data_IF_789783450479
#
_entry.id   IF_789783450479
#
_cell.length_a   1.000
_cell.length_b   1.000
_cell.length_c   1.000
_cell.angle_alpha   90.00
_cell.angle_beta   90.00
_cell.angle_gamma   90.00
#
_symmetry.space_group_name_H-M   'P 1'
#
loop_
_entity.id
_entity.type
_entity.pdbx_description
1 polymer ?
#
# COMPACT_ATOMS: atom_id res chain seq x y z
N UNK A 1 33.15 10.28 15.31
CA UNK A 1 32.90 9.82 14.18
C UNK A 1 32.12 10.94 13.35
N UNK A 2 32.09 10.98 12.01
CA UNK A 2 32.09 11.82 11.28
C UNK A 2 31.12 10.97 10.18
N UNK A 3 29.70 11.43 9.72
CA UNK A 3 28.76 11.06 8.62
C UNK A 3 28.69 11.59 7.64
N UNK A 4 28.64 11.36 6.58
CA UNK A 4 28.24 12.53 5.36
C UNK A 4 26.40 12.41 5.72
N UNK A 5 26.08 11.59 6.24
CA UNK A 5 24.26 11.58 6.37
C UNK A 5 24.06 10.57 7.34
N UNK A 6 22.77 11.81 8.20
CA UNK A 6 22.25 10.79 9.23
C UNK A 6 20.72 10.49 8.71
N UNK A 7 20.26 9.35 9.00
CA UNK A 7 19.02 8.69 9.14
C UNK A 7 18.18 8.75 10.16
N UNK A 8 17.44 9.68 10.69
CA UNK A 8 16.56 9.52 12.23
C UNK A 8 15.27 8.46 11.98
N UNK A 9 15.73 7.40 12.65
CA UNK A 9 14.42 6.70 13.06
C UNK A 9 14.21 5.26 11.59
N UNK A 10 14.58 4.20 12.47
CA UNK A 10 15.01 2.99 11.79
C UNK A 10 13.37 2.05 11.65
N UNK A 11 12.25 2.79 11.18
CA UNK A 11 11.64 2.52 10.86
C UNK A 11 11.48 1.97 9.36
N UNK A 12 10.59 1.48 8.34
CA UNK A 12 10.67 0.95 7.21
C UNK A 12 10.86 2.40 6.09
N UNK A 13 10.33 3.25 6.35
CA UNK A 13 11.06 4.69 6.00
C UNK A 13 12.38 4.68 6.03
N UNK A 14 12.86 4.96 7.11
CA UNK A 14 14.05 5.25 7.46
C UNK A 14 15.16 3.96 7.03
N UNK A 15 15.06 2.84 7.23
CA UNK A 15 15.27 1.72 6.70
C UNK A 15 16.00 1.85 5.40
N UNK A 16 14.45 1.51 4.61
CA UNK A 16 14.48 2.19 2.89
C UNK A 16 15.90 3.32 2.02
N UNK A 17 15.50 3.97 3.06
CA UNK A 17 16.66 5.28 2.39
C UNK A 17 17.95 5.05 3.01
N UNK A 18 18.33 4.62 3.98
CA UNK A 18 19.65 4.37 4.34
C UNK A 18 20.23 2.99 3.33
N UNK A 19 19.64 1.89 3.01
CA UNK A 19 19.31 1.04 2.25
C UNK A 19 19.35 1.92 0.75
N UNK A 20 18.92 2.99 0.17
CA UNK A 20 19.09 3.20 -1.08
C UNK A 20 20.34 4.58 -0.60
N UNK A 21 20.98 5.25 0.21
CA UNK A 21 21.98 5.75 0.42
C UNK A 21 23.26 4.85 0.40
N UNK A 22 23.54 3.93 0.46
CA UNK A 22 24.68 2.48 0.41
C UNK A 22 24.90 2.20 -0.84
N UNK A 23 23.96 2.78 -1.68
CA UNK A 23 24.81 2.51 -2.92
C UNK A 23 25.73 3.60 -3.57
N UNK A 24 26.01 4.52 -2.31
CA UNK A 24 26.67 5.23 -2.85
C UNK A 24 27.79 5.79 -1.88
N UNK A 25 29.11 5.85 -2.53
CA UNK A 25 30.57 5.89 -1.54
C UNK A 25 30.10 6.95 -0.84
N UNK A 26 29.06 6.92 0.43
CA UNK A 26 29.47 7.74 1.46
C UNK A 26 28.76 7.07 2.91
N UNK A 27 29.44 7.75 3.86
CA UNK A 27 28.94 7.36 5.14
C UNK A 27 27.77 7.98 5.48
N UNK A 28 27.13 6.27 6.40
CA UNK A 28 25.72 7.04 6.13
C UNK A 28 25.31 6.26 7.64
N UNK A 29 24.99 7.21 9.12
CA UNK A 29 23.89 6.65 9.92
C UNK A 29 22.98 6.51 10.43
N UNK A 30 22.28 5.23 10.55
CA UNK A 30 20.98 4.84 10.96
C UNK A 30 20.96 5.25 12.22
N UNK A 31 20.47 5.94 12.89
CA UNK A 31 19.97 6.93 14.29
C UNK A 31 18.14 6.04 14.59
N UNK A 32 18.64 4.96 15.58
CA UNK A 32 16.98 5.10 16.25
C UNK A 32 17.10 5.08 17.94
N UNK A 33 15.93 5.25 18.50
CA UNK A 33 15.73 6.21 19.57
C UNK A 33 15.55 4.45 20.54
N UNK A 34 14.77 3.39 19.90
CA UNK A 34 14.14 2.61 20.66
C UNK A 34 15.85 1.35 20.48
N UNK A 35 15.74 0.35 21.26
CA UNK A 35 16.97 -0.80 21.46
C UNK A 35 16.78 -1.61 19.94
N UNK A 36 16.09 -1.79 19.15
CA UNK A 36 15.87 -2.48 17.82
C UNK A 36 15.31 -1.77 16.40
N UNK A 37 15.07 -2.17 15.32
CA UNK A 37 14.51 -1.18 14.20
C UNK A 37 13.13 -1.86 14.23
N UNK A 38 12.40 -0.56 13.83
CA UNK A 38 10.74 -1.04 13.19
C UNK A 38 10.04 -1.24 14.77
N UNK A 39 10.05 -0.85 15.55
CA UNK A 39 9.69 -0.87 16.76
C UNK A 39 8.27 -0.13 17.04
N UNK A 40 7.95 1.03 16.38
CA UNK A 40 6.83 1.49 15.90
C UNK A 40 5.43 1.38 14.76
N UNK A 41 5.11 2.15 14.09
CA UNK A 41 4.16 1.79 12.86
C UNK A 41 4.53 0.34 12.25
N UNK A 42 5.79 0.36 11.72
CA UNK A 42 6.56 -0.82 10.81
C UNK A 42 6.13 -1.92 11.70
N UNK A 43 6.08 -1.75 12.83
CA UNK A 43 5.83 -3.45 13.11
C UNK A 43 4.72 -3.74 13.50
N UNK A 44 3.46 -2.78 14.06
CA UNK A 44 1.91 -2.39 14.42
C UNK A 44 1.18 -2.07 13.12
N UNK A 45 1.14 -2.65 12.03
CA UNK A 45 -0.02 -2.48 11.07
C UNK A 45 -0.79 -3.53 10.26
N UNK A 46 -1.64 -2.99 9.41
CA UNK A 46 -2.62 -4.25 9.09
C UNK A 46 -2.27 -4.84 7.68
N UNK A 47 -0.74 -4.69 7.49
CA UNK A 47 0.14 -5.20 6.23
C UNK A 47 -0.27 -5.24 4.98
N UNK A 48 -1.24 -4.30 4.58
CA UNK A 48 -2.00 -4.07 3.08
C UNK A 48 -1.04 -3.11 2.63
N UNK A 49 -0.71 -3.74 1.25
CA UNK A 49 0.27 -2.58 0.06
C UNK A 49 -0.95 -2.32 -0.42
N UNK A 50 -1.68 -0.93 -0.33
CA UNK A 50 -2.66 -0.05 -1.19
C UNK A 50 -2.41 0.13 -2.37
N UNK A 51 -3.95 -0.32 -3.19
CA UNK A 51 -3.39 0.21 -4.65
C UNK A 51 -3.31 1.44 -4.95
N UNK A 52 -4.20 2.59 -4.51
CA UNK A 52 -3.70 3.85 -4.49
C UNK A 52 -5.00 4.58 -4.99
N UNK A 53 -5.65 4.05 -5.09
CA UNK A 53 -7.36 4.68 -5.27
C UNK A 53 -7.71 5.59 -4.74
N UNK A 54 -7.56 5.87 -3.14
CA UNK A 54 -7.79 6.80 -2.33
C UNK A 54 -7.35 8.22 -2.05
N UNK A 55 -6.02 8.14 -2.51
CA UNK A 55 -5.24 9.30 -1.91
C UNK A 55 -5.96 10.33 -3.47
N UNK A 56 -6.07 11.66 -3.01
CA UNK A 56 -6.29 13.02 -3.31
C UNK A 56 -5.61 12.99 -5.32
N UNK A 57 -6.15 12.67 -6.20
CA UNK A 57 -5.30 13.12 -7.15
C UNK A 57 -4.49 14.47 -7.29
N UNK A 58 -3.45 14.24 -8.11
CA UNK A 58 -2.10 15.20 -8.52
C UNK A 58 -1.38 15.67 -6.60
N UNK A 59 -2.05 14.86 -5.58
CA UNK A 59 -0.95 15.05 -4.78
C UNK A 59 0.64 14.05 -5.00
N UNK A 60 1.26 14.25 -3.73
CA UNK A 60 2.15 13.35 -4.00
C UNK A 60 1.89 12.40 -3.20
N UNK A 61 1.20 12.10 -2.24
CA UNK A 61 0.74 10.93 -1.54
C UNK A 61 -0.38 10.18 -3.05
N UNK A 62 -0.93 10.11 -3.71
CA UNK A 62 -1.16 9.82 -5.01
C UNK A 62 -0.39 8.67 -5.43
N UNK A 63 1.07 10.26 -6.08
CA UNK A 63 2.09 9.71 -6.62
C UNK A 63 2.77 8.00 -6.48
N UNK A 64 3.04 8.79 -4.98
CA UNK A 64 4.01 7.87 -3.94
C UNK A 64 3.51 6.60 -3.76
N UNK A 65 2.32 6.62 -3.90
CA UNK A 65 1.05 5.27 -3.44
C UNK A 65 1.22 4.28 -4.69
N UNK A 66 0.75 4.90 -5.47
CA UNK A 66 0.99 4.32 -7.15
C UNK A 66 2.51 3.51 -7.12
N UNK A 67 3.33 4.54 -6.82
CA UNK A 67 4.39 3.62 -7.56
C UNK A 67 5.35 2.79 -6.75
N UNK A 68 5.10 2.73 -4.84
CA UNK A 68 5.41 2.42 -4.07
C UNK A 68 4.45 0.26 -4.56
N UNK A 69 3.34 0.95 -4.71
CA UNK A 69 2.43 -0.15 -5.38
C UNK A 69 3.10 -1.18 -6.53
N UNK A 70 3.70 -0.56 -7.48
CA UNK A 70 4.36 -1.12 -8.68
C UNK A 70 5.92 -1.29 -7.87
N UNK A 71 6.54 -0.87 -6.89
CA UNK A 71 7.61 -1.26 -6.71
C UNK A 71 7.58 -2.29 -5.49
N UNK A 72 6.85 -2.80 -4.74
CA UNK A 72 6.54 -3.73 -3.25
C UNK A 72 6.88 -4.90 -3.66
N UNK A 73 6.92 -5.45 -4.99
CA UNK A 73 6.95 -6.97 -5.16
C UNK A 73 8.57 -6.93 -5.64
N UNK A 74 8.73 -6.50 -6.39
CA UNK A 74 10.21 -6.31 -6.33
C UNK A 74 11.17 -5.88 -5.04
N UNK A 75 11.05 -5.02 -4.26
CA UNK A 75 11.62 -5.05 -2.95
C UNK A 75 11.79 -6.07 -2.34
N UNK A 76 10.46 -6.91 -1.77
CA UNK A 76 10.03 -8.19 -0.89
C UNK A 76 11.00 -9.44 -1.32
N UNK A 77 10.78 -9.05 -2.80
CA UNK A 77 11.61 -10.80 -3.66
C UNK A 77 13.03 -10.65 -3.37
N UNK A 78 13.30 -8.83 -3.63
CA UNK A 78 15.27 -8.92 -3.12
C UNK A 78 15.51 -8.75 -1.63
N UNK A 79 14.32 -8.49 -0.38
CA UNK A 79 14.45 -8.19 0.66
C UNK A 79 14.13 -9.58 1.54
N UNK A 80 13.68 -11.11 0.30
CA UNK A 80 13.43 -12.00 0.82
C UNK A 80 12.33 -12.14 2.02
N UNK A 81 11.22 -11.44 1.85
CA UNK A 81 9.94 -10.81 2.37
C UNK A 81 8.64 -11.11 1.64
N UNK A 82 8.02 -12.12 2.69
CA UNK A 82 6.89 -12.74 2.16
C UNK A 82 5.67 -11.35 1.12
N UNK A 83 5.39 -11.64 0.18
CA UNK A 83 4.30 -10.82 -0.70
C UNK A 83 3.10 -11.26 -1.18
N UNK A 84 2.22 -11.13 -1.21
CA UNK A 84 1.14 -11.31 -2.24
C UNK A 84 0.15 -10.77 -2.83
N UNK A 85 0.09 -10.80 -4.16
CA UNK A 85 -0.66 -9.85 -4.60
C UNK A 85 -2.23 -10.45 -4.95
N UNK A 86 -2.99 -9.98 -4.23
CA UNK A 86 -4.46 -10.66 -3.78
C UNK A 86 -5.44 -9.80 -4.01
N UNK A 87 -5.31 -8.28 -4.20
CA UNK A 87 -5.95 -7.78 -4.55
C UNK A 87 -6.79 -6.87 -3.51
N UNK A 88 -7.90 -5.76 -3.38
CA UNK A 88 -8.47 -5.30 -2.54
C UNK A 88 -10.05 -5.31 -2.58
N UNK A 89 -11.12 -5.03 -1.89
CA UNK A 89 -12.60 -4.71 -2.21
C UNK A 89 -12.33 -4.00 -1.08
N UNK A 90 -13.17 -2.59 -1.74
CA UNK A 90 -14.00 -1.50 -0.72
C UNK A 90 -15.62 -1.67 -0.83
N UNK A 91 -16.23 -2.85 0.18
CA UNK A 91 -17.67 -2.33 -0.13
C UNK A 91 -18.37 -1.93 0.38
N UNK A 92 -19.47 -2.11 -0.05
CA UNK A 92 -21.04 -0.80 -0.20
C UNK A 92 -22.51 -1.77 0.45
N UNK A 93 -22.62 -1.53 1.11
CA UNK A 93 -23.85 -1.54 1.96
C UNK A 93 -24.86 -1.01 1.37
N UNK A 94 -24.71 -0.03 1.32
CA UNK A 94 -25.66 0.87 0.42
C UNK A 94 -25.75 1.72 -0.51
N UNK A 95 -27.10 2.38 -0.94
CA UNK A 95 -26.67 2.85 -2.21
C UNK A 95 -26.04 4.28 -2.23
N UNK A 96 -26.04 5.12 -1.09
CA UNK A 96 -25.01 6.23 -0.88
C UNK A 96 -23.30 5.68 -0.62
N UNK A 97 -23.12 4.50 -0.11
CA UNK A 97 -22.10 4.05 -0.26
C UNK A 97 -21.63 3.17 -1.45
N UNK A 98 -22.46 3.21 -2.05
CA UNK A 98 -22.21 2.76 -3.74
C UNK A 98 -21.80 3.83 -4.68
N UNK A 99 -22.48 4.94 -4.36
CA UNK A 99 -21.89 5.77 -4.89
C UNK A 99 -20.74 6.86 -4.76
N UNK A 100 -20.20 6.56 -3.39
CA UNK A 100 -18.92 6.59 -3.43
C UNK A 100 -18.18 5.56 -3.82
N UNK A 101 -18.71 4.49 -4.09
CA UNK A 101 -17.26 3.32 -4.88
C UNK A 101 -16.93 4.00 -6.15
N UNK A 102 -17.99 4.80 -6.80
CA UNK A 102 -17.92 5.42 -7.89
C UNK A 102 -17.04 6.90 -7.96
N UNK A 103 -16.82 7.38 -7.24
CA UNK A 103 -16.15 8.15 -6.88
C UNK A 103 -14.54 7.77 -6.54
N UNK A 104 -14.28 7.14 -5.59
CA UNK A 104 -13.55 6.17 -5.95
C UNK A 104 -12.65 5.69 -7.01
N UNK A 105 -13.79 5.11 -7.85
CA UNK A 105 -13.06 4.15 -9.46
C UNK A 105 -12.62 5.61 -9.97
N UNK A 106 -13.05 6.61 -9.91
CA UNK A 106 -12.94 7.88 -11.11
C UNK A 106 -11.38 8.39 -10.37
N UNK A 107 -11.76 8.50 -8.82
CA UNK A 107 -10.12 9.10 -8.12
C UNK A 107 -8.58 8.26 -8.00
N UNK A 108 -9.16 6.57 -8.21
CA UNK A 108 -7.77 5.94 -8.84
C UNK A 108 -7.59 5.55 -10.43
N UNK A 109 -8.32 5.88 -11.08
CA UNK A 109 -8.04 6.49 -12.70
C UNK A 109 -7.23 7.49 -13.00
N UNK A 110 -7.75 9.01 -12.31
CA UNK A 110 -6.91 9.59 -12.05
C UNK A 110 -5.84 9.60 -11.70
N UNK A 111 -5.59 8.83 -10.42
CA UNK A 111 -4.10 7.90 -10.08
C UNK A 111 -3.42 7.22 -10.83
N UNK A 112 -3.74 7.15 -12.07
CA UNK A 112 -3.18 6.00 -12.95
C UNK A 112 -2.72 3.95 -12.30
N UNK A 113 -4.64 3.80 -11.30
CA UNK A 113 -4.52 2.46 -10.86
C UNK A 113 -4.90 1.46 -11.85
N UNK A 114 -4.28 0.95 -12.37
CA UNK A 114 -4.61 -0.17 -13.69
C UNK A 114 -5.72 -0.86 -12.79
N UNK A 115 -6.99 -1.61 -13.59
CA UNK A 115 -7.64 -2.48 -13.96
C UNK A 115 -8.69 -2.48 -12.61
N UNK A 116 -8.90 -1.59 -11.81
CA UNK A 116 -10.36 -0.99 -10.81
C UNK A 116 -11.48 -1.05 -11.63
N UNK A 117 -12.47 -1.92 -10.99
CA UNK A 117 -13.69 -2.21 -11.26
C UNK A 117 -14.74 -2.08 -10.37
N UNK A 118 -15.79 -1.86 -10.54
CA UNK A 118 -16.80 -1.85 -10.06
C UNK A 118 -17.94 -3.60 -9.62
N UNK A 119 -17.90 -4.05 -8.67
CA UNK A 119 -18.42 -5.74 -8.82
C UNK A 119 -19.61 -5.29 -8.04
N UNK A 120 -20.99 -5.55 -9.14
CA UNK A 120 -21.84 -6.06 -8.59
C UNK A 120 -22.65 -7.01 -7.43
N UNK A 121 -23.40 -7.03 -6.62
CA UNK A 121 -23.29 -8.06 -5.49
C UNK A 121 -23.32 -9.64 -6.54
N UNK A 122 -23.76 -9.91 -7.36
CA UNK A 122 -23.77 -11.37 -7.52
C UNK A 122 -21.90 -11.46 -8.27
N UNK A 123 -21.46 -10.72 -8.44
CA UNK A 123 -20.03 -10.80 -9.39
C UNK A 123 -19.06 -10.72 -7.63
N UNK A 124 -19.47 -10.02 -6.84
CA UNK A 124 -18.70 -9.78 -5.33
C UNK A 124 -19.05 -11.33 -5.16
N UNK A 125 -20.00 -11.93 -4.78
CA UNK A 125 -20.40 -13.26 -4.41
C UNK A 125 -19.95 -14.27 -4.61
N UNK A 126 -19.18 -14.34 -5.94
CA UNK A 126 -18.49 -15.23 -6.84
C UNK A 126 -17.44 -15.29 -6.02
N UNK A 127 -16.46 -13.85 -6.01
CA UNK A 127 -15.01 -13.46 -5.46
C UNK A 127 -15.05 -13.82 -4.20
N UNK A 128 -15.85 -13.42 -3.34
CA UNK A 128 -16.14 -13.76 -2.11
C UNK A 128 -17.16 -14.33 -1.91
N UNK A 129 -16.68 -15.70 -1.22
CA UNK A 129 -18.39 -16.38 -0.93
C UNK A 129 -18.69 -16.19 0.30
N UNK A 130 -17.98 -15.77 1.05
CA UNK A 130 -18.46 -15.40 2.26
C UNK A 130 -18.44 -14.06 2.81
N UNK A 131 -19.00 -13.12 1.68
CA UNK A 131 -19.36 -11.93 2.21
C UNK A 131 -20.62 -12.20 2.09
N UNK A 132 -21.19 -10.77 3.69
CA UNK A 132 -22.47 -10.71 3.90
C UNK A 132 -23.35 -10.14 2.78
N UNK A 133 -25.11 -11.01 2.78
CA UNK A 133 -25.91 -10.84 1.88
C UNK A 133 -26.20 -9.77 1.55
N UNK A 134 -25.87 -8.78 2.77
CA UNK A 134 -26.34 -7.32 2.52
C UNK A 134 -25.23 -6.28 1.61
N UNK A 135 -24.07 -6.91 1.40
CA UNK A 135 -23.23 -6.53 0.63
C UNK A 135 -23.85 -6.30 -1.15
N UNK A 136 -24.03 -4.80 -1.46
CA UNK A 136 -24.15 -4.46 -3.08
C UNK A 136 -23.65 -4.22 -3.87
N UNK A 137 -22.46 -3.93 -3.92
CA UNK A 137 -21.19 -3.57 -4.66
C UNK A 137 -19.88 -3.51 -3.70
N UNK A 138 -19.33 -3.76 -4.51
CA UNK A 138 -17.45 -3.53 -4.19
C UNK A 138 -16.89 -2.97 -5.43
N UNK A 139 -15.83 -1.73 -4.91
CA UNK A 139 -14.52 -1.41 -6.02
C UNK A 139 -13.13 -2.77 -5.95
N UNK A 140 -13.24 -3.32 -6.97
CA UNK A 140 -12.20 -4.34 -6.89
C UNK A 140 -10.56 -3.06 -7.25
N UNK A 141 -9.51 -3.54 -6.60
CA UNK A 141 -8.42 -3.10 -6.84
C UNK A 141 -7.07 -4.52 -7.14
N UNK A 142 -6.97 -4.90 -8.01
CA UNK A 142 -6.46 -6.12 -8.63
C UNK A 142 -5.05 -5.74 -7.83
N UNK A 143 -4.70 -4.66 -7.85
CA UNK A 143 -2.59 -3.86 -7.74
C UNK A 143 -2.41 -4.28 -6.01
N UNK A 144 -3.79 -4.35 -5.23
CA UNK A 144 -3.31 -4.51 -3.95
C UNK A 144 -3.21 -5.87 -3.86
N UNK A 145 -2.51 -5.80 -2.49
CA UNK A 145 -1.77 -7.07 -1.74
C UNK A 145 -1.26 -6.86 -0.67
N UNK A 146 -1.07 -7.90 0.00
CA UNK A 146 -0.51 -8.33 1.79
C UNK A 146 1.03 -8.68 1.54
N UNK A 147 1.77 -7.86 2.88
CA UNK A 147 3.11 -7.97 2.71
C UNK A 147 3.25 -8.44 4.24
N UNK A 148 4.49 -9.08 4.70
CA UNK A 148 4.78 -9.90 5.98
C UNK A 148 5.08 -8.10 6.84
N UNK A 149 4.93 -7.95 7.78
CA UNK A 149 5.43 -6.53 8.18
C UNK A 149 7.02 -6.87 9.47
#
# INVERSE_FOLDING_TARGET
>A
MNYDVAVVGAGVIGSLIARELSRYDISVALVEKCNDVAMGTSKANSAIVHAGFDAMPGTLKARFNVRGTELMPEICKTLNVPFKNIGSLVVAFSDEETETLNVLLERGKANGVPNLEIYDADKLREAEPNISDEAKAALWAPTAGIVCP
#
